data_IF_993172506265
#
_entry.id   IF_993172506265
#
_cell.length_a   1.000
_cell.length_b   1.000
_cell.length_c   1.000
_cell.angle_alpha   90.00
_cell.angle_beta   90.00
_cell.angle_gamma   90.00
#
_symmetry.space_group_name_H-M   'P 1'
#
loop_
_entity.id
_entity.type
_entity.pdbx_description
1 polymer ?
#
# COMPACT_ATOMS: atom_id res chain seq x y z
N UNK A 1 -21.90 25.75 4.14
CA UNK A 1 -20.18 25.99 3.52
C UNK A 1 -19.67 24.34 3.16
N UNK A 2 -19.53 24.03 2.17
CA UNK A 2 -18.91 22.97 1.76
C UNK A 2 -17.98 22.93 2.45
N UNK A 3 -17.28 21.65 3.32
CA UNK A 3 -16.24 21.30 4.44
C UNK A 3 -14.92 21.13 3.18
N UNK A 4 -13.84 21.68 4.04
CA UNK A 4 -13.12 22.20 3.20
C UNK A 4 -12.34 20.81 2.99
N UNK A 5 -11.55 20.17 1.82
CA UNK A 5 -11.08 18.97 1.19
C UNK A 5 -10.01 18.47 1.56
N UNK A 6 -9.64 17.65 2.11
CA UNK A 6 -8.17 17.05 2.85
C UNK A 6 -7.40 17.42 1.73
N UNK A 7 -6.21 17.78 1.99
CA UNK A 7 -4.92 18.12 1.26
C UNK A 7 -4.12 17.25 1.67
N UNK A 8 -3.57 16.64 0.44
CA UNK A 8 -2.25 15.72 -0.07
C UNK A 8 -1.45 15.94 -0.66
N UNK A 9 -0.23 16.26 -0.21
CA UNK A 9 1.41 16.22 -0.54
C UNK A 9 1.67 14.26 -1.17
N UNK A 10 1.81 14.10 -2.32
CA UNK A 10 1.83 13.07 -2.94
C UNK A 10 3.40 13.42 -3.71
N UNK A 11 4.16 12.52 -3.74
CA UNK A 11 5.49 12.44 -4.41
C UNK A 11 5.69 11.38 -4.73
N UNK A 12 5.87 10.75 -5.88
CA UNK A 12 6.34 9.47 -6.61
C UNK A 12 7.43 9.38 -8.41
N UNK A 13 8.10 8.70 -8.27
CA UNK A 13 9.16 8.99 -9.83
C UNK A 13 8.34 8.38 -10.17
N UNK A 14 7.04 8.03 -11.03
CA UNK A 14 6.37 7.44 -11.79
C UNK A 14 5.27 8.31 -12.05
N UNK A 15 5.07 9.18 -13.04
CA UNK A 15 4.38 9.98 -13.72
C UNK A 15 2.82 8.98 -13.96
N UNK A 16 2.84 8.10 -14.19
CA UNK A 16 1.25 6.76 -13.88
C UNK A 16 0.87 6.55 -13.01
N UNK A 17 1.76 6.43 -11.42
CA UNK A 17 0.74 6.55 -10.43
C UNK A 17 0.09 7.53 -9.94
N UNK A 18 1.00 8.77 -10.19
CA UNK A 18 0.50 9.98 -9.98
C UNK A 18 -0.68 10.51 -10.29
N UNK A 19 -0.98 9.99 -11.97
CA UNK A 19 -2.07 10.49 -12.71
C UNK A 19 -3.30 9.21 -12.29
N UNK A 20 -3.03 8.16 -11.51
CA UNK A 20 -4.07 6.66 -11.65
C UNK A 20 -4.94 7.27 -10.01
N UNK A 21 -3.27 7.64 -9.20
CA UNK A 21 -3.68 8.35 -8.09
C UNK A 21 -4.94 9.80 -8.12
N UNK A 22 -4.84 10.77 -8.46
CA UNK A 22 -5.23 12.08 -9.35
C UNK A 22 -6.36 11.52 -9.99
N UNK A 23 -6.74 10.90 -11.14
CA UNK A 23 -7.78 10.37 -10.71
C UNK A 23 -8.76 9.83 -10.38
N UNK A 24 -8.30 8.96 -9.42
CA UNK A 24 -8.97 8.49 -8.47
C UNK A 24 -9.52 9.04 -7.44
N UNK A 25 -9.04 9.80 -6.90
CA UNK A 25 -9.44 10.83 -6.09
C UNK A 25 -9.68 12.09 -5.46
N UNK A 26 -9.48 12.74 -7.19
CA UNK A 26 -9.51 13.97 -7.06
C UNK A 26 -11.24 14.92 -6.84
N UNK A 27 -12.07 13.98 -6.97
CA UNK A 27 -13.43 14.22 -6.35
C UNK A 27 -13.54 14.60 -4.53
N UNK A 28 -12.34 13.93 -4.02
CA UNK A 28 -12.74 13.82 -2.43
C UNK A 28 -11.20 14.68 -2.08
N UNK A 29 -10.12 14.66 -2.76
CA UNK A 29 -9.06 15.36 -2.16
C UNK A 29 -8.50 16.41 -2.73
N UNK A 30 -7.48 17.65 -2.44
CA UNK A 30 -7.36 18.78 -2.85
C UNK A 30 -5.58 17.72 -2.76
N UNK A 31 -5.37 17.63 -4.41
CA UNK A 31 -3.97 16.61 -4.35
C UNK A 31 -2.92 17.47 -5.03
N UNK A 32 -1.55 17.97 -4.32
CA UNK A 32 -0.12 18.32 -4.86
C UNK A 32 0.44 17.07 -5.15
N UNK A 33 1.14 17.19 -6.51
CA UNK A 33 1.96 15.86 -6.77
C UNK A 33 3.48 16.59 -7.27
N UNK A 34 4.19 15.57 -6.74
CA UNK A 34 5.74 15.81 -7.33
C UNK A 34 6.28 14.78 -7.83
N UNK A 35 7.22 14.55 -9.26
CA UNK A 35 7.82 13.46 -9.27
C UNK A 35 9.47 13.72 -8.60
N UNK A 36 9.57 14.45 -7.64
CA UNK A 36 11.35 13.89 -7.31
C UNK A 36 11.15 14.71 -5.61
N UNK A 37 11.38 13.56 -5.29
CA UNK A 37 11.67 13.32 -3.39
C UNK A 37 12.57 14.58 -3.04
N UNK A 38 13.36 14.58 -4.01
CA UNK A 38 14.70 15.90 -3.63
C UNK A 38 14.02 17.08 -3.05
N UNK A 39 13.03 17.37 -3.88
CA UNK A 39 12.33 18.55 -3.71
C UNK A 39 11.31 18.55 -2.89
N UNK A 40 11.04 17.11 -2.14
CA UNK A 40 9.44 17.46 -0.67
C UNK A 40 9.60 18.05 -0.31
N UNK A 41 10.88 18.18 0.38
CA UNK A 41 10.56 19.45 1.51
C UNK A 41 10.56 21.14 1.09
N UNK A 42 10.83 21.42 0.04
CA UNK A 42 11.16 22.33 -0.43
C UNK A 42 9.50 22.72 -0.91
N UNK A 43 9.26 21.95 -1.59
CA UNK A 43 7.76 22.22 -2.59
C UNK A 43 6.58 22.09 -1.03
N UNK A 44 6.86 21.56 -0.42
CA UNK A 44 5.62 21.12 1.26
C UNK A 44 6.16 22.51 1.95
N UNK A 45 6.99 22.87 2.05
CA UNK A 45 7.36 24.80 2.73
C UNK A 45 6.57 25.57 1.78
N UNK A 46 7.20 25.64 0.67
CA UNK A 46 6.26 26.38 -0.45
C UNK A 46 4.55 26.85 0.22
N UNK A 47 4.43 25.29 0.29
CA UNK A 47 2.74 25.01 0.36
C UNK A 47 2.32 25.62 1.95
N UNK A 48 3.20 25.38 2.66
CA UNK A 48 2.83 26.08 4.13
C UNK A 48 3.07 27.43 4.07
N UNK A 49 3.83 27.91 3.22
CA UNK A 49 4.25 29.42 3.84
C UNK A 49 2.68 30.14 2.71
N UNK A 50 2.07 29.51 1.91
CA UNK A 50 0.73 30.12 1.65
C UNK A 50 -0.51 29.73 1.84
N UNK A 51 -0.20 29.30 3.57
CA UNK A 51 -1.44 28.81 3.72
C UNK A 51 -1.91 27.64 3.56
N UNK A 52 -1.70 26.63 2.41
CA UNK A 52 -1.88 25.26 1.76
C UNK A 52 -1.34 24.11 2.23
N UNK A 53 -1.05 24.42 3.64
CA UNK A 53 -0.32 23.58 4.60
C UNK A 53 -1.33 21.87 3.80
N UNK A 54 -0.36 20.66 3.95
CA UNK A 54 -0.84 19.19 3.74
C UNK A 54 -1.46 18.92 5.25
N UNK A 55 -2.17 18.15 4.86
CA UNK A 55 -2.86 17.16 5.58
C UNK A 55 -2.55 15.91 5.84
N UNK A 56 -2.12 15.61 4.76
CA UNK A 56 -1.42 14.03 4.62
C UNK A 56 0.07 14.07 3.52
N UNK A 57 0.94 13.26 3.95
CA UNK A 57 2.10 13.44 2.88
C UNK A 57 2.30 11.93 2.45
N UNK A 58 2.24 11.81 1.45
CA UNK A 58 2.19 10.36 1.03
C UNK A 58 3.79 10.29 -0.13
N UNK A 59 4.54 9.55 0.75
CA UNK A 59 5.97 9.33 -0.44
C UNK A 59 6.07 7.76 -0.61
N UNK A 60 6.57 7.72 -1.82
CA UNK A 60 7.34 6.78 -2.32
C UNK A 60 8.49 6.52 -1.87
N UNK A 61 8.66 5.11 -1.20
CA UNK A 61 9.67 4.83 -0.91
C UNK A 61 11.11 4.27 -1.92
N UNK A 62 10.61 4.35 -3.00
CA UNK A 62 12.07 3.89 -3.54
C UNK A 62 12.22 4.37 -5.18
N UNK A 63 13.27 5.06 -4.56
CA UNK A 63 13.61 6.25 -6.13
C UNK A 63 15.24 6.03 -6.59
N UNK A 64 14.91 5.48 -8.25
CA UNK A 64 15.75 5.36 -8.57
C UNK A 64 17.42 5.80 -8.27
N UNK A 65 18.26 5.26 -7.94
CA UNK A 65 19.84 5.65 -7.51
C UNK A 65 20.40 6.21 -8.55
N UNK A 66 20.78 7.63 -9.10
CA UNK A 66 21.63 7.72 -10.25
C UNK A 66 22.92 7.02 -10.05
N UNK A 67 23.35 7.57 -11.04
CA UNK A 67 24.42 6.68 -11.40
C UNK A 67 24.88 5.68 -13.14
N UNK A 68 26.22 5.50 -13.13
CA UNK A 68 26.36 4.72 -14.59
C UNK A 68 25.53 3.87 -14.78
N UNK A 69 25.24 3.16 -15.45
CA UNK A 69 24.04 2.05 -16.18
C UNK A 69 22.73 2.17 -15.27
N UNK A 70 22.10 3.77 -15.02
CA UNK A 70 21.16 3.75 -14.69
C UNK A 70 19.50 3.14 -15.12
N UNK A 71 19.55 3.17 -16.64
CA UNK A 71 18.05 2.60 -17.55
C UNK A 71 18.12 1.27 -17.17
N UNK A 72 19.74 0.82 -17.46
CA UNK A 72 19.62 -0.60 -17.47
C UNK A 72 19.65 -1.65 -16.03
N UNK A 73 19.89 -0.86 -14.85
CA UNK A 73 19.76 -1.30 -13.52
C UNK A 73 18.40 -1.17 -13.73
N UNK A 74 17.33 -0.45 -13.82
CA UNK A 74 15.80 0.14 -13.56
C UNK A 74 15.74 -1.34 -14.35
N UNK A 75 15.71 -1.54 -15.99
CA UNK A 75 15.28 -1.99 -16.81
C UNK A 75 15.22 -3.93 -16.04
N UNK A 76 16.60 -4.00 -15.54
CA UNK A 76 16.85 -5.38 -15.08
C UNK A 76 15.69 -5.42 -13.11
N UNK A 77 15.61 -4.78 -12.47
CA UNK A 77 14.47 -4.79 -11.63
C UNK A 77 13.36 -5.07 -11.99
N UNK A 78 12.85 -3.92 -12.73
CA UNK A 78 11.50 -4.15 -13.12
C UNK A 78 11.32 -5.70 -14.03
N UNK A 79 12.19 -6.09 -14.42
CA UNK A 79 12.17 -7.58 -15.00
C UNK A 79 11.92 -8.46 -13.76
N UNK A 80 12.82 -8.54 -12.98
CA UNK A 80 13.14 -9.54 -11.75
C UNK A 80 11.61 -9.30 -10.79
N UNK A 81 11.60 -7.73 -10.73
CA UNK A 81 9.63 -8.04 -10.11
C UNK A 81 8.65 -8.29 -10.71
N UNK A 82 8.63 -8.50 -12.26
CA UNK A 82 7.60 -9.12 -12.95
C UNK A 82 7.83 -10.75 -12.69
N UNK A 83 8.91 -11.24 -12.87
CA UNK A 83 9.41 -12.73 -12.64
C UNK A 83 8.83 -13.15 -11.02
N UNK A 84 9.65 -12.10 -10.22
CA UNK A 84 9.20 -12.87 -8.39
C UNK A 84 7.47 -12.84 -8.64
N UNK A 85 6.18 -11.48 -9.63
CA UNK A 85 5.32 -11.83 -9.34
C UNK A 85 4.39 -13.53 -10.51
N UNK A 86 5.03 -13.92 -11.45
CA UNK A 86 5.14 -14.76 -12.20
C UNK A 86 5.11 -16.00 -10.74
N UNK A 87 6.13 -16.46 -10.38
CA UNK A 87 6.18 -16.55 -9.50
C UNK A 87 5.39 -16.90 -8.09
N UNK A 88 4.74 -15.95 -7.64
CA UNK A 88 4.07 -15.44 -6.65
C UNK A 88 2.50 -16.30 -7.53
N UNK A 89 1.80 -15.99 -8.45
CA UNK A 89 1.01 -16.41 -9.08
C UNK A 89 1.36 -18.33 -9.37
N UNK A 90 2.20 -18.56 -9.33
CA UNK A 90 2.41 -19.45 -9.78
C UNK A 90 2.00 -20.81 -8.14
N UNK A 91 2.72 -20.37 -6.64
CA UNK A 91 3.04 -20.94 -5.99
C UNK A 91 1.65 -20.66 -5.04
N UNK A 92 0.73 -19.42 -5.40
CA UNK A 92 -0.81 -19.64 -4.51
C UNK A 92 -1.75 -20.79 -4.57
N UNK A 93 -1.74 -21.52 -5.44
CA UNK A 93 -2.76 -22.57 -5.77
C UNK A 93 -2.63 -23.65 -4.82
N UNK A 94 -0.87 -23.63 -4.41
CA UNK A 94 -0.55 -24.93 -4.04
C UNK A 94 -0.45 -24.70 -2.35
N UNK A 95 -0.68 -23.03 -1.81
CA UNK A 95 -0.93 -22.84 -0.45
C UNK A 95 -2.07 -22.73 -0.10
N UNK A 96 -2.84 -22.21 -0.68
CA UNK A 96 -3.86 -22.56 -0.94
C UNK A 96 -4.76 -24.13 -0.73
N UNK A 97 -4.05 -24.64 -1.66
CA UNK A 97 -4.62 -26.04 -1.19
C UNK A 97 -4.22 -27.01 -0.24
N UNK A 98 -3.13 -26.62 0.90
CA UNK A 98 -2.06 -26.91 1.40
C UNK A 98 -2.91 -26.13 2.67
N UNK A 99 -2.94 -24.47 2.19
CA UNK A 99 -3.61 -24.01 3.61
C UNK A 99 -4.65 -23.55 3.58
N UNK A 100 -5.84 -22.89 5.11
CA UNK A 100 -6.47 -21.81 4.56
C UNK A 100 -6.37 -20.57 5.82
N UNK A 101 -6.57 -19.84 5.44
CA UNK A 101 -6.59 -18.52 6.66
C UNK A 101 -7.64 -18.63 7.22
N UNK A 102 -8.01 -19.38 8.26
CA UNK A 102 -8.99 -19.54 9.56
C UNK A 102 -8.89 -17.94 9.96
N UNK A 103 -7.50 -17.08 10.08
CA UNK A 103 -7.21 -16.29 10.95
C UNK A 103 -8.87 -15.24 10.69
N UNK A 104 -8.94 -15.26 9.64
CA UNK A 104 -10.27 -14.14 9.36
C UNK A 104 -11.33 -14.31 10.34
N UNK A 105 -12.10 -15.57 10.25
CA UNK A 105 -13.05 -16.56 10.14
C UNK A 105 -12.83 -16.09 11.91
N UNK A 106 -11.45 -16.92 12.48
CA UNK A 106 -11.66 -16.26 14.06
C UNK A 106 -11.63 -14.63 14.32
N UNK A 107 -11.06 -13.86 13.83
CA UNK A 107 -11.53 -12.61 13.81
C UNK A 107 -12.72 -12.11 14.15
N UNK A 108 -14.14 -12.26 12.69
CA UNK A 108 -15.13 -12.03 13.16
C UNK A 108 -15.77 -12.99 14.34
N UNK A 109 -15.76 -14.05 14.56
CA UNK A 109 -16.37 -14.40 15.71
C UNK A 109 -15.72 -13.55 16.89
N UNK A 110 -14.39 -13.36 17.10
CA UNK A 110 -13.87 -12.56 18.16
C UNK A 110 -14.45 -11.25 18.13
N UNK A 111 -15.09 -10.87 17.11
CA UNK A 111 -15.64 -9.20 17.16
C UNK A 111 -16.51 -9.14 17.29
N UNK A 112 -17.86 -10.40 17.43
CA UNK A 112 -18.82 -10.57 18.34
C UNK A 112 -18.98 -10.51 19.43
N UNK A 113 -17.57 -10.55 20.54
CA UNK A 113 -17.66 -10.38 22.19
C UNK A 113 -17.17 -9.02 22.01
N UNK A 114 -18.34 -8.28 22.71
CA UNK A 114 -18.61 -7.13 23.03
C UNK A 114 -17.24 -6.21 24.04
N UNK A 115 -16.46 -7.67 25.24
CA UNK A 115 -15.87 -7.29 25.85
C UNK A 115 -14.10 -7.18 24.66
N UNK A 116 -14.11 -7.57 23.69
CA UNK A 116 -13.03 -7.47 23.36
C UNK A 116 -13.12 -6.29 22.13
N UNK A 117 -14.24 -5.41 21.58
CA UNK A 117 -14.69 -4.52 20.76
C UNK A 117 -13.32 -3.33 20.80
N UNK A 118 -12.19 -3.37 22.05
CA UNK A 118 -11.18 -2.23 22.44
C UNK A 118 -9.84 -2.93 22.54
N UNK A 119 -10.31 -4.44 22.46
CA UNK A 119 -8.81 -5.15 22.53
C UNK A 119 -8.08 -5.28 20.79
N UNK A 120 -7.33 -4.65 20.62
CA UNK A 120 -6.41 -4.67 19.16
C UNK A 120 -5.89 -6.00 19.49
N UNK A 121 -6.65 -6.38 17.44
CA UNK A 121 -6.02 -7.98 17.12
C UNK A 121 -5.08 -7.68 15.80
N UNK A 122 -3.99 -8.47 15.77
CA UNK A 122 -2.63 -8.72 14.82
C UNK A 122 -3.12 -9.77 14.19
N UNK A 123 -2.71 -9.81 12.95
CA UNK A 123 -2.17 -11.01 12.45
C UNK A 123 -1.02 -11.24 12.02
N UNK A 124 -0.31 -12.62 12.96
CA UNK A 124 1.18 -12.68 12.42
C UNK A 124 1.41 -14.04 11.81
N UNK A 125 1.91 -13.70 10.50
CA UNK A 125 2.15 -14.50 9.36
C UNK A 125 3.66 -14.44 8.94
N UNK A 126 3.85 -15.76 8.23
CA UNK A 126 5.58 -15.50 7.41
C UNK A 126 5.22 -14.97 6.27
N UNK A 127 6.34 -14.36 5.45
CA UNK A 127 6.09 -13.51 4.18
C UNK A 127 5.81 -14.23 2.94
N UNK A 128 6.23 -16.19 3.38
CA UNK A 128 6.38 -16.60 2.09
C UNK A 128 4.36 -17.34 2.21
N UNK A 129 3.58 -16.80 3.34
CA UNK A 129 1.67 -17.27 3.28
C UNK A 129 0.75 -16.07 3.47
N UNK A 130 1.30 -14.55 2.96
CA UNK A 130 0.63 -13.62 2.74
C UNK A 130 0.59 -13.51 1.44
N UNK A 131 -0.56 -13.94 1.20
CA UNK A 131 -1.34 -14.23 -0.08
C UNK A 131 -2.70 -13.82 -0.08
N UNK A 132 -3.23 -12.91 0.92
CA UNK A 132 -4.45 -12.12 0.89
C UNK A 132 -5.04 -11.74 -0.24
N UNK A 133 -5.65 -12.03 -0.80
CA UNK A 133 -6.50 -11.38 -1.74
C UNK A 133 -6.98 -9.81 -1.15
N UNK A 134 -7.58 -9.17 -2.02
CA UNK A 134 -7.88 -7.49 -1.89
C UNK A 134 -8.68 -7.46 -1.15
N UNK A 135 -9.79 -8.51 -1.02
CA UNK A 135 -11.10 -9.28 -0.50
C UNK A 135 -10.86 -9.36 0.95
N UNK A 136 -10.30 -10.22 1.15
CA UNK A 136 -9.12 -10.41 2.61
C UNK A 136 -8.64 -9.62 3.21
N UNK A 137 -8.15 -8.32 2.46
CA UNK A 137 -7.32 -7.06 3.08
C UNK A 137 -8.36 -6.38 3.68
N UNK A 138 -9.02 -5.98 2.90
CA UNK A 138 -10.29 -5.33 3.14
C UNK A 138 -11.20 -5.86 4.22
N UNK A 139 -11.57 -6.67 4.23
CA UNK A 139 -11.99 -7.21 5.38
C UNK A 139 -11.45 -7.54 6.57
N UNK A 140 -10.22 -7.64 6.78
CA UNK A 140 -9.06 -7.77 7.71
C UNK A 140 -9.33 -6.42 8.26
N UNK A 141 -9.11 -5.56 7.47
CA UNK A 141 -9.31 -3.95 8.18
C UNK A 141 -10.67 -2.95 8.08
N UNK A 142 -11.68 -3.56 7.86
CA UNK A 142 -13.06 -3.73 8.04
C UNK A 142 -13.60 -3.60 9.52
N UNK A 143 -12.58 -4.96 10.19
CA UNK A 143 -12.59 -5.60 11.15
C UNK A 143 -11.83 -5.12 12.50
N UNK A 144 -11.08 -3.80 11.67
CA UNK A 144 -9.99 -3.11 13.24
C UNK A 144 -8.81 -4.34 13.65
N UNK A 145 -8.37 -4.97 12.63
CA UNK A 145 -7.69 -5.68 12.21
C UNK A 145 -6.27 -5.37 11.88
N UNK A 146 -4.87 -5.27 12.36
CA UNK A 146 -3.51 -5.02 11.32
C UNK A 146 -2.71 -6.63 11.98
N UNK A 147 -1.55 -6.35 11.16
CA UNK A 147 -0.62 -7.48 10.56
C UNK A 147 1.00 -6.99 11.42
N UNK A 148 1.53 -8.05 11.05
CA UNK A 148 2.95 -8.32 11.22
C UNK A 148 3.05 -9.93 10.87
N UNK A 149 4.54 -9.39 9.99
CA UNK A 149 5.54 -10.78 8.98
C UNK A 149 6.00 -11.49 10.30
N UNK A 150 6.16 -12.54 10.69
CA UNK A 150 7.21 -13.28 10.69
C UNK A 150 8.52 -13.39 10.80
N UNK A 151 8.95 -12.95 9.58
CA UNK A 151 10.18 -13.05 9.53
C UNK A 151 11.30 -12.54 9.79
N UNK A 152 12.13 -13.59 10.08
CA UNK A 152 13.66 -13.46 10.75
C UNK A 152 14.96 -12.58 10.40
N UNK A 153 14.83 -12.27 8.82
CA UNK A 153 15.11 -11.41 8.20
C UNK A 153 15.63 -9.85 8.46
N UNK A 154 13.82 -9.38 8.93
CA UNK A 154 14.02 -7.78 8.36
C UNK A 154 13.53 -7.80 10.12
N UNK A 155 13.21 -8.72 11.70
CA UNK A 155 13.55 -8.52 12.82
C UNK A 155 14.64 -8.65 13.58
N UNK A 156 14.48 -7.57 14.38
CA UNK A 156 14.57 -7.41 16.35
C UNK A 156 13.26 -7.58 17.06
N UNK A 157 13.81 -9.06 17.77
CA UNK A 157 12.61 -8.46 19.15
C UNK A 157 12.32 -7.08 19.43
N UNK A 158 13.18 -5.96 19.64
CA UNK A 158 12.79 -4.69 19.53
C UNK A 158 11.86 -4.18 18.95
N UNK A 159 11.86 -4.46 17.66
CA UNK A 159 10.97 -3.77 16.82
C UNK A 159 9.67 -4.57 16.89
N UNK A 160 9.90 -6.40 16.69
CA UNK A 160 8.25 -6.62 17.44
C UNK A 160 7.76 -5.60 18.25
N UNK A 161 8.26 -5.91 19.96
CA UNK A 161 7.50 -4.84 21.00
C UNK A 161 7.33 -3.75 20.66
N UNK A 162 8.40 -3.08 19.91
CA UNK A 162 7.81 -1.43 19.69
C UNK A 162 6.54 -1.24 18.91
N UNK A 163 6.24 -2.36 18.14
CA UNK A 163 4.56 -2.50 17.18
C UNK A 163 3.70 -3.20 17.94
N UNK A 164 3.79 -4.11 18.59
CA UNK A 164 3.02 -4.13 19.81
C UNK A 164 2.78 -3.06 21.00
N UNK A 165 3.61 -2.38 21.38
CA UNK A 165 3.65 -1.60 22.00
C UNK A 165 3.12 0.03 21.69
N UNK A 166 3.05 0.13 20.55
CA UNK A 166 2.36 1.52 19.77
C UNK A 166 1.24 1.06 19.58
N UNK A 167 0.58 -0.49 19.43
CA UNK A 167 -0.56 -0.50 18.69
C UNK A 167 -1.62 -0.68 19.88
N UNK A 168 -1.16 -1.34 21.38
CA UNK A 168 -1.66 -0.85 22.41
C UNK A 168 -2.03 0.20 23.12
N UNK A 169 -0.62 1.21 22.82
CA UNK A 169 -1.29 2.77 23.00
C UNK A 169 -2.01 3.32 22.33
N UNK A 170 -2.29 2.93 21.02
CA UNK A 170 -3.23 4.19 20.43
C UNK A 170 -4.85 3.09 20.63
N UNK A 171 -5.11 2.05 21.35
CA UNK A 171 -6.00 1.64 21.34
C UNK A 171 -6.56 2.22 23.16
N UNK A 172 -5.64 2.00 23.85
CA UNK A 172 -5.68 2.99 25.10
C UNK A 172 -6.27 4.21 25.01
N UNK A 173 -6.06 4.99 23.76
CA UNK A 173 -5.83 6.46 23.83
C UNK A 173 -6.87 7.11 23.58
N UNK A 174 -7.33 5.99 22.26
CA UNK A 174 -8.42 6.53 21.79
C UNK A 174 -9.89 6.76 22.20
N UNK A 175 -10.33 7.41 22.10
CA UNK A 175 -12.29 7.42 22.97
C UNK A 175 -13.16 7.97 21.53
N UNK A 176 -13.83 7.28 20.93
CA UNK A 176 -13.72 6.07 20.30
C UNK A 176 -12.36 4.85 19.69
N UNK A 177 -12.12 4.30 19.97
CA UNK A 177 -11.67 3.48 18.80
C UNK A 177 -11.25 4.14 17.78
N UNK A 178 -10.39 4.44 16.67
CA UNK A 178 -10.31 4.64 15.45
C UNK A 178 -10.94 3.69 14.84
N UNK A 179 -12.46 3.64 14.53
CA UNK A 179 -13.34 2.97 13.43
C UNK A 179 -12.13 3.75 12.16
N UNK A 180 -11.49 2.74 11.48
CA UNK A 180 -10.49 2.77 10.57
C UNK A 180 -11.68 2.65 9.34
N UNK A 181 -11.83 4.01 8.44
CA UNK A 181 -12.65 4.26 7.21
C UNK A 181 -12.44 2.57 6.34
N UNK A 182 -13.12 1.43 5.36
CA UNK A 182 -12.14 0.78 4.86
C UNK A 182 -11.31 1.56 3.88
N UNK A 183 -11.62 2.78 3.59
CA UNK A 183 -10.21 3.40 2.82
C UNK A 183 -8.94 3.46 2.93
N UNK A 184 -8.59 2.97 4.57
CA UNK A 184 -6.90 3.26 4.75
C UNK A 184 -6.70 1.47 4.44
N UNK A 185 -7.32 0.77 3.91
CA UNK A 185 -7.03 -0.34 3.37
C UNK A 185 -6.11 -0.65 1.93
N UNK A 186 -6.58 0.55 1.48
CA UNK A 186 -5.78 0.68 0.40
C UNK A 186 -4.37 1.37 0.17
N UNK A 187 -3.96 1.84 1.09
CA UNK A 187 -2.98 2.48 1.55
C UNK A 187 -2.06 1.34 1.89
N UNK A 188 -1.90 0.76 2.32
CA UNK A 188 -1.31 -0.83 3.17
C UNK A 188 -1.49 -1.65 1.74
N UNK A 189 -2.77 -2.01 1.41
CA UNK A 189 -2.61 -2.26 -0.19
C UNK A 189 -0.93 -2.00 -1.09
N UNK A 190 -1.07 -0.64 -1.40
CA UNK A 190 0.04 0.00 -1.95
C UNK A 190 1.53 -0.42 -1.55
N UNK A 191 1.49 -0.46 0.36
CA UNK A 191 2.65 -1.04 0.56
C UNK A 191 3.06 -2.61 -0.06
N UNK A 192 2.12 -3.25 0.06
CA UNK A 192 2.31 -5.15 0.08
C UNK A 192 2.02 -5.02 -1.53
N UNK A 193 1.41 -4.33 -2.14
CA UNK A 193 0.82 -4.22 -3.83
C UNK A 193 2.46 -3.23 -4.50
N UNK A 194 3.24 -2.67 -3.33
CA UNK A 194 4.45 -2.18 -4.55
C UNK A 194 5.28 -3.33 -4.00
N UNK A 195 5.18 -3.92 -3.54
CA UNK A 195 6.11 -5.39 -3.65
C UNK A 195 5.40 -6.79 -3.94
N UNK A 196 4.24 -6.41 -5.06
CA UNK A 196 3.50 -7.50 -5.72
C UNK A 196 2.56 -7.14 -6.83
N UNK A 197 2.48 -6.06 -7.16
CA UNK A 197 1.25 -5.63 -8.08
C UNK A 197 2.35 -4.63 -8.81
N UNK A 198 3.27 -4.07 -8.92
CA UNK A 198 4.26 -3.47 -10.05
C UNK A 198 4.59 -4.63 -10.86
N UNK A 199 3.99 -5.89 -10.72
CA UNK A 199 3.64 -6.56 -12.28
C UNK A 199 2.36 -7.28 -12.52
N UNK A 200 0.78 -6.44 -11.91
CA UNK A 200 -0.57 -6.17 -12.05
C UNK A 200 -0.48 -5.57 -13.01
N UNK A 201 -0.07 -4.04 -13.64
CA UNK A 201 -0.25 -3.11 -13.59
C UNK A 201 0.13 -2.82 -15.92
N UNK A 202 0.92 -3.97 -15.66
CA UNK A 202 1.02 -3.91 -17.60
C UNK A 202 0.45 -4.36 -18.31
N UNK A 203 -1.09 -4.66 -18.33
CA UNK A 203 -2.16 -5.47 -19.07
C UNK A 203 -3.36 -4.47 -18.87
N UNK A 204 -2.96 -2.63 -18.51
CA UNK A 204 -4.55 -1.90 -19.25
C UNK A 204 -4.35 -2.19 -19.97
N UNK A 205 -5.86 -1.84 -20.85
CA UNK A 205 -6.22 -2.41 -22.17
C UNK A 205 -5.33 -0.83 -23.26
N UNK A 206 -5.36 0.15 -23.06
CA UNK A 206 -4.51 1.14 -23.82
C UNK A 206 -3.16 0.33 -24.36
N UNK A 207 -2.70 -0.61 -23.94
CA UNK A 207 -1.07 -0.91 -24.24
C UNK A 207 -1.72 -1.69 -25.57
N UNK A 208 -3.25 -2.77 -26.11
CA UNK A 208 -3.13 -3.27 -27.11
C UNK A 208 -3.28 -2.33 -28.33
N UNK A 209 -3.16 -1.09 -28.23
CA UNK A 209 -3.50 -0.09 -29.29
C UNK A 209 -2.38 0.23 -30.49
N UNK A 210 -1.33 0.58 -29.59
CA UNK A 210 0.09 0.70 -30.30
C UNK A 210 0.48 -0.52 -31.40
N UNK A 211 0.13 -1.45 -31.13
CA UNK A 211 0.43 -2.55 -31.62
C UNK A 211 -0.38 -3.00 -32.67
N UNK A 212 -1.56 -3.14 -32.76
CA UNK A 212 -2.49 -2.70 -33.87
C UNK A 212 -2.57 -1.96 -35.10
N UNK A 213 -1.94 -0.55 -34.84
CA UNK A 213 -1.42 0.38 -35.81
C UNK A 213 -0.17 0.09 -36.74
N UNK A 214 0.54 -0.53 -35.73
CA UNK A 214 1.88 -0.50 -36.19
C UNK A 214 2.09 -1.58 -37.36
N UNK A 215 1.23 -2.36 -37.34
CA UNK A 215 0.90 -3.80 -38.67
C UNK A 215 -0.22 -3.30 -40.02
N UNK A 216 -0.39 -1.90 -39.62
CA UNK A 216 -1.63 -1.55 -41.29
C UNK A 216 -0.96 -0.23 -41.75
N UNK A 217 0.30 -0.10 -41.76
CA UNK A 217 1.43 0.87 -42.55
C UNK A 217 2.52 0.51 -42.60
N UNK A 218 3.06 -0.96 -42.80
CA UNK A 218 4.25 -1.53 -43.35
C UNK A 218 4.21 -2.70 -44.69
#
# INVERSE_FOLDING_TARGET
>A
MPTPRTRVYYCDDQQRFIDAFVEAHSGEFEIHSSLDISCAKAEVQKLIDRGERPDVILLDMFHPKPGPDFEARCDLAKRKLEELADKVREVRPYVNAAWRARGLDALKELRTLRALDRVPILFYTQRGLVFLSETELTEMYAHDADWMMKDEDFRSPATERARLTQMAARYRRADPPPRRPARDAAIALAAIAATAVAAAFLQGPLGRLHDALSGLFG
#
